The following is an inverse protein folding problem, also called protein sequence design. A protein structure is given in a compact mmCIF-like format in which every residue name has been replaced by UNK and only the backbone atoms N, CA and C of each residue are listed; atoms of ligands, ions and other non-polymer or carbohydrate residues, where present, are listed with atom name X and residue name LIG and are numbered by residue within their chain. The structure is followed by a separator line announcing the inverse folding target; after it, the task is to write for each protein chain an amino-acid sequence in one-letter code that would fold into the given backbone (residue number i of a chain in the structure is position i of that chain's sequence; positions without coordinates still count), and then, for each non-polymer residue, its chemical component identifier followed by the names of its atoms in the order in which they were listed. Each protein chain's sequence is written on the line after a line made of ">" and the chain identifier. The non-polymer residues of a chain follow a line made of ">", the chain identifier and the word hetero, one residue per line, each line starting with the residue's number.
data_IF_547792534064
#
_entry.id   IF_547792534064
#
_cell.length_a   1.000
_cell.length_b   1.000
_cell.length_c   1.000
_cell.angle_alpha   90.00
_cell.angle_beta   90.00
_cell.angle_gamma   90.00
#
_symmetry.space_group_name_H-M   'P 1'
#
loop_
_entity.id
_entity.type
_entity.pdbx_description
1 polymer ?
#
# COMPACT_ATOMS: atom_id res chain seq x y z
N UNK A 1 -31.40 4.50 -10.06
CA UNK A 1 -31.44 5.21 -11.87
C UNK A 1 -30.02 5.46 -12.09
N UNK A 2 -29.12 4.68 -12.75
CA UNK A 2 -27.97 4.71 -13.05
C UNK A 2 -27.72 5.15 -14.32
N UNK A 3 -27.13 6.66 -14.60
CA UNK A 3 -27.11 7.55 -16.01
C UNK A 3 -25.53 7.47 -16.36
N UNK A 4 -25.47 6.86 -17.15
CA UNK A 4 -24.48 6.56 -18.41
C UNK A 4 -23.04 8.03 -18.15
N UNK A 5 -22.36 7.43 -17.66
CA UNK A 5 -20.78 8.98 -17.57
C UNK A 5 -19.78 8.47 -16.55
N UNK A 6 -19.31 7.34 -16.77
CA UNK A 6 -17.68 7.20 -15.56
C UNK A 6 -18.60 6.82 -14.40
N UNK A 7 -18.03 5.46 -13.62
CA UNK A 7 -18.24 5.24 -12.54
C UNK A 7 -17.56 5.95 -11.90
N UNK A 8 -17.96 6.38 -10.87
CA UNK A 8 -16.92 7.66 -9.70
C UNK A 8 -16.47 6.40 -9.21
N UNK A 9 -14.93 6.86 -8.31
CA UNK A 9 -13.94 6.10 -7.84
C UNK A 9 -14.52 5.63 -6.63
N UNK A 10 -14.76 4.03 -6.21
CA UNK A 10 -15.01 3.64 -5.07
C UNK A 10 -13.88 3.92 -4.44
N UNK A 11 -14.40 4.32 -2.84
CA UNK A 11 -13.25 4.96 -1.80
C UNK A 11 -13.27 4.70 -0.42
N UNK A 12 -12.62 3.76 -0.14
CA UNK A 12 -12.54 3.02 1.19
C UNK A 12 -11.61 3.13 2.60
N UNK A 13 -12.09 4.29 3.52
CA UNK A 13 -10.66 3.72 4.80
C UNK A 13 -11.43 2.31 5.75
N UNK A 14 -12.13 2.04 5.15
CA UNK A 14 -11.93 0.91 6.34
C UNK A 14 -12.53 -0.19 5.84
N UNK A 15 -12.06 -1.23 5.98
CA UNK A 15 -12.17 -2.66 5.34
C UNK A 15 -13.99 -3.87 4.84
N UNK A 16 -14.43 -2.87 6.13
CA UNK A 16 -15.36 -4.27 6.57
C UNK A 16 -16.24 -3.24 5.52
N UNK A 17 -16.14 -2.03 5.06
CA UNK A 17 -17.21 -1.26 4.11
C UNK A 17 -16.83 -1.41 3.08
N UNK A 18 -15.62 -1.69 2.13
CA UNK A 18 -15.03 -2.36 1.23
C UNK A 18 -15.51 -3.30 1.24
N UNK A 19 -15.72 -4.42 1.72
CA UNK A 19 -16.09 -6.12 1.57
C UNK A 19 -17.43 -5.76 1.34
N UNK A 20 -17.86 -5.16 2.38
CA UNK A 20 -19.80 -5.51 2.20
C UNK A 20 -19.67 -4.77 0.70
N UNK A 21 -19.68 -3.65 0.91
CA UNK A 21 -19.94 -2.79 -0.91
C UNK A 21 -19.57 -4.48 -2.23
N UNK A 22 -18.88 -4.61 -1.76
CA UNK A 22 -17.83 -5.34 -3.10
C UNK A 22 -18.55 -6.14 -3.32
N UNK A 23 -18.33 -6.87 -2.32
CA UNK A 23 -19.51 -8.22 -2.59
C UNK A 23 -20.92 -8.49 -2.96
N UNK A 24 -21.51 -6.99 -2.96
CA UNK A 24 -22.77 -7.11 -3.67
C UNK A 24 -23.04 -6.27 -5.26
N UNK A 25 -21.57 -5.97 -5.69
CA UNK A 25 -21.30 -5.56 -6.50
C UNK A 25 -21.08 -6.98 -8.04
N UNK A 26 -21.88 -6.28 -8.83
CA UNK A 26 -21.63 -7.67 -10.60
C UNK A 26 -20.22 -7.97 -10.71
N UNK A 27 -19.95 -8.41 -11.24
CA UNK A 27 -18.49 -8.97 -11.54
C UNK A 27 -18.23 -8.29 -12.56
N UNK A 28 -16.88 -7.71 -12.55
CA UNK A 28 -16.62 -6.61 -13.87
C UNK A 28 -16.56 -5.47 -13.91
N UNK A 29 -17.45 -4.92 -13.01
CA UNK A 29 -18.27 -3.15 -13.00
C UNK A 29 -17.21 -2.70 -11.80
N UNK A 30 -16.41 -2.95 -11.13
CA UNK A 30 -15.42 -2.03 -10.90
C UNK A 30 -14.40 -1.38 -11.55
N UNK A 31 -14.55 -0.01 -11.82
CA UNK A 31 -13.80 0.75 -13.00
C UNK A 31 -12.29 0.84 -12.16
N UNK A 32 -12.91 1.61 -10.90
CA UNK A 32 -11.65 2.48 -10.24
C UNK A 32 -12.14 1.82 -8.78
N UNK A 33 -10.73 1.58 -8.14
CA UNK A 33 -11.15 1.50 -6.47
C UNK A 33 -9.86 2.25 -5.80
N UNK A 34 -10.08 2.75 -4.45
CA UNK A 34 -8.81 3.11 -3.74
C UNK A 34 -9.34 3.14 -2.29
N UNK A 35 -8.35 2.22 -2.10
CA UNK A 35 -8.37 1.87 -0.56
C UNK A 35 -7.38 2.50 0.48
N UNK A 36 -7.39 3.53 1.68
CA UNK A 36 -6.26 4.46 2.37
C UNK A 36 -6.65 3.82 3.55
N UNK A 37 -4.71 3.90 3.94
CA UNK A 37 -4.62 3.71 5.30
C UNK A 37 -3.15 3.04 5.32
N UNK A 38 -2.63 2.74 6.23
CA UNK A 38 -1.02 2.42 6.68
C UNK A 38 -0.74 1.50 5.88
N UNK A 39 0.26 1.73 4.85
CA UNK A 39 0.83 0.71 4.25
C UNK A 39 2.75 0.19 4.81
N UNK A 40 2.68 -0.94 4.57
CA UNK A 40 3.95 -1.48 4.69
C UNK A 40 4.55 -2.29 3.71
N UNK A 41 5.82 -2.83 3.63
CA UNK A 41 6.46 -4.08 2.28
C UNK A 41 5.20 -4.77 2.64
N UNK A 42 4.78 -5.40 1.81
CA UNK A 42 3.53 -6.48 1.19
C UNK A 42 2.59 -6.49 1.59
N UNK A 43 2.12 -5.09 2.61
CA UNK A 43 0.53 -5.28 3.00
C UNK A 43 0.60 -3.96 3.50
N UNK A 44 -1.06 -3.72 3.71
CA UNK A 44 -1.73 -2.06 4.27
C UNK A 44 -2.29 -2.72 5.24
N UNK A 45 -2.76 -1.84 6.02
CA UNK A 45 -4.08 -1.58 6.56
C UNK A 45 -4.67 -0.67 6.58
N UNK A 46 -6.20 -1.11 6.53
CA UNK A 46 -7.59 0.05 6.19
C UNK A 46 -8.80 -0.37 7.40
N UNK A 47 -8.22 0.92 8.03
CA UNK A 47 -9.19 0.72 9.19
C UNK A 47 -8.19 -0.41 10.19
N UNK A 48 -9.10 -0.69 10.89
CA UNK A 48 -8.25 -1.99 11.82
C UNK A 48 -7.77 -3.36 11.31
N UNK A 49 -8.51 -3.64 10.19
CA UNK A 49 -8.13 -4.84 9.23
C UNK A 49 -7.27 -4.82 8.69
N UNK A 50 -6.42 -5.61 7.84
CA UNK A 50 -5.43 -5.66 6.99
C UNK A 50 -5.34 -6.37 5.54
N UNK A 51 -4.68 -5.77 4.73
CA UNK A 51 -4.49 -6.69 3.39
C UNK A 51 -2.84 -6.71 2.92
N UNK A 52 -3.00 -8.03 3.08
CA UNK A 52 -1.80 -8.52 2.10
C UNK A 52 -2.20 -8.69 0.50
N UNK A 53 -1.47 -9.50 -0.58
CA UNK A 53 -1.99 -9.43 -2.21
C UNK A 53 -2.94 -10.70 -1.94
N UNK A 54 -3.03 -11.49 -1.41
CA UNK A 54 -3.96 -12.74 -1.13
C UNK A 54 -4.91 -12.34 -0.92
N UNK A 55 -5.33 -11.60 0.24
CA UNK A 55 -6.63 -11.26 0.95
C UNK A 55 -7.21 -10.22 -0.07
N UNK A 56 -6.56 -9.30 -0.77
CA UNK A 56 -6.96 -8.30 -1.31
C UNK A 56 -6.95 -8.44 -2.55
N UNK A 57 -6.69 -9.13 -3.05
CA UNK A 57 -7.06 -10.08 -4.53
C UNK A 57 -8.24 -11.39 -4.72
N UNK A 58 -8.31 -11.62 -3.48
CA UNK A 58 -9.62 -12.40 -3.16
C UNK A 58 -10.76 -11.73 -2.89
N UNK A 59 -10.68 -10.30 -2.39
CA UNK A 59 -11.44 -9.06 -2.65
C UNK A 59 -12.02 -8.58 -4.06
N UNK A 60 -11.04 -8.78 -4.79
CA UNK A 60 -11.29 -7.73 -5.85
C UNK A 60 -11.53 -9.21 -7.11
N UNK A 61 -11.08 -9.97 -6.78
CA UNK A 61 -10.42 -10.83 -8.23
C UNK A 61 -12.33 -11.24 -8.42
N UNK A 62 -12.21 -11.09 -9.99
CA UNK A 62 -13.88 -11.08 -10.40
C UNK A 62 -14.87 -9.70 -10.55
N UNK A 63 -14.29 -9.04 -9.30
CA UNK A 63 -15.47 -8.07 -9.33
C UNK A 63 -14.85 -6.92 -10.38
N UNK A 64 -13.50 -6.42 -10.54
CA UNK A 64 -12.58 -5.37 -11.34
C UNK A 64 -12.73 -5.43 -12.48
N UNK A 65 -13.17 -4.55 -13.30
CA UNK A 65 -13.18 -4.20 -14.98
C UNK A 65 -12.01 -4.89 -15.53
N UNK A 66 -11.77 -5.33 -16.54
CA UNK A 66 -10.83 -5.16 -17.30
C UNK A 66 -10.16 -3.85 -18.06
N UNK A 67 -8.64 -4.05 -17.14
CA UNK A 67 -8.22 -2.08 -17.46
C UNK A 67 -8.64 -1.51 -15.93
N UNK A 68 -9.24 -2.03 -15.22
CA UNK A 68 -9.58 -1.33 -13.69
C UNK A 68 -8.68 -1.25 -13.16
N UNK A 69 -8.43 -0.17 -12.32
CA UNK A 69 -7.82 0.54 -11.63
C UNK A 69 -7.46 0.03 -9.80
N UNK A 70 -6.68 -0.46 -9.14
CA UNK A 70 -7.03 -0.62 -7.77
C UNK A 70 -5.47 0.18 -6.92
N UNK A 71 -6.22 1.18 -6.40
CA UNK A 71 -4.98 2.29 -5.51
C UNK A 71 -5.27 1.42 -4.00
N UNK A 72 -3.87 1.22 -3.62
CA UNK A 72 -3.33 1.44 -2.42
C UNK A 72 -2.90 3.11 -1.85
N UNK A 73 -3.45 3.21 -1.19
CA UNK A 73 -2.90 4.54 -0.75
C UNK A 73 -2.28 4.41 1.07
N UNK A 74 -1.17 3.80 1.06
CA UNK A 74 -0.58 3.41 2.08
C UNK A 74 1.06 3.93 1.61
N UNK A 75 1.34 4.40 2.33
CA UNK A 75 3.34 3.84 2.76
C UNK A 75 3.98 2.24 1.88
N UNK A 76 4.82 2.69 1.06
CA UNK A 76 5.94 1.22 0.74
C UNK A 76 4.82 -0.36 0.47
N UNK A 77 3.60 0.74 -0.10
CA UNK A 77 2.61 -0.45 -0.74
C UNK A 77 2.99 -0.89 -2.58
N UNK A 78 4.29 -0.05 -2.46
CA UNK A 78 4.86 -0.54 -3.62
C UNK A 78 6.33 -0.77 -3.25
N UNK A 79 7.17 -1.71 -3.62
CA UNK A 79 8.65 -2.04 -3.99
C UNK A 79 9.71 -0.45 -4.12
N UNK A 80 10.68 -0.50 -3.69
CA UNK A 80 11.55 0.79 -4.46
C UNK A 80 12.11 0.88 -5.65
N UNK A 81 11.89 -0.36 -5.82
CA UNK A 81 12.56 -1.02 -7.15
C UNK A 81 14.03 -0.76 -7.42
N UNK A 82 14.35 -0.80 -8.44
CA UNK A 82 16.00 -0.73 -8.92
C UNK A 82 16.67 0.80 -8.76
N UNK A 83 18.06 1.27 -8.67
CA UNK A 83 19.02 2.01 -8.74
C UNK A 83 17.91 3.60 -9.21
N UNK A 84 18.11 4.22 -8.39
CA UNK A 84 17.30 5.72 -8.86
C UNK A 84 18.00 6.97 -8.63
N UNK A 85 18.48 7.85 -9.38
CA UNK A 85 19.05 9.22 -8.90
C UNK A 85 17.98 10.12 -8.26
N UNK A 86 16.90 9.49 -8.05
CA UNK A 86 15.80 10.36 -7.36
C UNK A 86 16.19 10.68 -5.90
N UNK A 87 16.61 11.80 -5.42
CA UNK A 87 16.87 11.93 -4.05
C UNK A 87 15.73 11.18 -2.92
N UNK A 88 14.10 11.65 -3.63
CA UNK A 88 13.36 10.83 -2.48
C UNK A 88 13.06 9.38 -2.72
N UNK A 89 13.47 8.94 -3.76
CA UNK A 89 13.73 7.15 -3.40
C UNK A 89 14.77 7.17 -2.66
N UNK A 90 15.79 7.90 -3.00
CA UNK A 90 16.92 7.62 -1.84
C UNK A 90 16.62 8.13 -0.27
N UNK A 91 16.10 8.93 0.16
CA UNK A 91 15.29 9.18 1.42
C UNK A 91 14.05 7.90 1.53
N UNK A 92 13.03 7.71 0.85
CA UNK A 92 12.20 6.18 0.84
C UNK A 92 12.82 5.40 1.70
N UNK A 93 14.36 4.73 0.70
CA UNK A 93 15.08 3.69 0.86
C UNK A 93 15.34 3.50 2.15
N UNK A 94 16.45 4.67 2.41
CA UNK A 94 16.91 4.89 3.76
C UNK A 94 15.73 4.92 5.30
N UNK A 95 14.13 4.87 4.75
CA UNK A 95 13.67 5.39 5.57
C UNK A 95 12.73 3.93 5.67
N UNK A 96 12.49 3.27 4.74
CA UNK A 96 12.05 1.85 4.82
C UNK A 96 13.41 1.07 6.07
N UNK A 97 14.49 1.26 5.44
CA UNK A 97 15.56 0.61 5.56
C UNK A 97 15.48 0.68 7.43
N UNK A 98 15.50 2.06 8.41
CA UNK A 98 15.68 2.06 9.54
C UNK A 98 14.22 1.85 10.06
N UNK A 99 13.30 2.24 9.28
CA UNK A 99 11.84 1.68 10.25
C UNK A 99 11.47 0.10 10.46
N UNK A 100 11.64 -0.20 9.21
CA UNK A 100 11.09 -1.72 8.86
C UNK A 100 12.21 -2.69 8.86
N UNK A 101 13.32 -2.22 8.94
CA UNK A 101 14.42 -3.49 8.95
C UNK A 101 15.63 -3.17 10.19
N UNK A 102 15.83 -2.46 10.33
CA UNK A 102 17.02 -1.68 11.45
C UNK A 102 16.32 -1.67 12.72
N UNK A 103 15.05 -1.15 12.84
CA UNK A 103 14.53 -1.32 14.20
C UNK A 103 14.16 -3.21 14.71
N UNK A 104 13.46 -3.49 13.79
CA UNK A 104 12.75 -5.25 14.15
C UNK A 104 14.51 -5.78 14.29
N UNK A 105 15.40 -5.83 13.03
CA UNK A 105 16.90 -6.45 13.43
C UNK A 105 17.21 -6.64 14.64
N UNK A 106 17.42 -5.19 15.09
CA UNK A 106 17.74 -5.45 16.34
C UNK A 106 17.28 -5.72 17.75
N UNK A 107 15.05 -5.71 17.60
CA UNK A 107 14.62 -6.13 18.27
C UNK A 107 14.55 -7.74 18.09
N UNK A 108 14.86 -8.36 17.39
CA UNK A 108 14.46 -9.71 17.46
C UNK A 108 16.34 -10.61 17.73
N UNK A 109 17.17 -9.24 17.40
CA UNK A 109 18.59 -10.02 18.36
C UNK A 109 18.48 -10.06 19.77
N UNK A 110 17.94 -8.72 19.81
CA UNK A 110 17.48 -8.66 21.59
C UNK A 110 16.42 -10.15 21.84
N UNK A 111 15.65 -10.12 21.18
CA UNK A 111 14.62 -11.34 21.91
C UNK A 111 15.42 -12.72 21.34
N UNK A 112 16.89 -12.80 20.98
CA UNK A 112 17.51 -14.19 21.10
C UNK A 112 17.57 -14.76 19.57
N UNK A 113 17.10 -14.21 18.48
CA UNK A 113 17.22 -14.97 17.15
C UNK A 113 18.29 -14.78 16.49
N UNK A 114 18.81 -16.27 16.24
CA UNK A 114 19.89 -15.92 15.44
C UNK A 114 19.87 -14.91 14.17
N UNK A 115 21.22 -13.66 14.18
CA UNK A 115 21.48 -13.40 13.30
C UNK A 115 21.06 -13.71 11.26
N UNK A 116 21.14 -14.89 11.33
CA UNK A 116 21.12 -15.27 10.06
C UNK A 116 19.54 -15.32 9.27
N UNK A 117 19.25 -16.09 10.53
CA UNK A 117 17.51 -16.16 10.25
C UNK A 117 16.70 -14.37 10.55
N UNK A 118 17.19 -13.74 11.28
CA UNK A 118 16.75 -12.37 10.95
C UNK A 118 17.26 -11.54 9.65
N UNK A 119 18.68 -11.87 9.19
CA UNK A 119 18.87 -11.69 7.92
C UNK A 119 17.66 -12.46 6.98
N UNK A 120 17.68 -13.41 6.86
CA UNK A 120 16.54 -14.21 5.88
C UNK A 120 15.40 -13.61 5.99
N UNK A 121 14.89 -13.11 6.81
CA UNK A 121 13.68 -12.88 6.97
C UNK A 121 13.52 -11.28 6.57
N UNK A 122 14.94 -10.62 6.88
CA UNK A 122 15.13 -9.45 6.07
C UNK A 122 15.24 -9.30 4.57
N UNK A 123 15.89 -10.33 3.52
CA UNK A 123 16.19 -10.58 2.48
C UNK A 123 14.58 -10.57 1.59
N UNK A 124 13.51 -11.56 2.36
CA UNK A 124 12.32 -11.17 2.08
C UNK A 124 11.21 -10.72 1.81
N UNK A 125 11.62 -9.59 3.28
CA UNK A 125 10.26 -8.50 3.39
C UNK A 125 10.68 -7.40 2.54
N UNK A 126 12.03 -7.06 2.22
CA UNK A 126 12.77 -6.09 1.55
C UNK A 126 11.95 -5.81 0.42
N UNK A 127 12.11 -6.74 -0.53
CA UNK A 127 11.36 -6.55 -1.82
C UNK A 127 9.59 -7.16 -2.20
N UNK A 128 8.79 -6.97 -0.84
CA UNK A 128 7.43 -7.57 -0.80
C UNK A 128 7.19 -6.31 -1.23
N UNK A 129 6.11 -6.28 -2.35
CA UNK A 129 5.52 -5.43 -2.90
C UNK A 129 3.56 -5.66 -2.99
N UNK A 130 3.25 -5.09 -2.11
CA UNK A 130 1.66 -5.30 -2.23
C UNK A 130 1.11 -5.06 -3.42
N UNK A 131 1.20 -4.02 -4.17
CA UNK A 131 0.39 -3.17 -5.39
C UNK A 131 1.29 -4.49 -6.32
N UNK A 132 2.36 -4.98 -6.42
CA UNK A 132 3.05 -5.66 -7.61
C UNK A 132 2.48 -7.14 -7.72
N UNK A 133 2.93 -7.64 -6.60
CA UNK A 133 2.04 -9.21 -6.04
C UNK A 133 0.68 -8.87 -6.12
N UNK A 134 -0.39 -8.06 -6.02
CA UNK A 134 -1.91 -8.25 -6.53
C UNK A 134 -2.26 -8.19 -7.49
N UNK A 135 -1.22 -7.63 -8.66
CA UNK A 135 -1.32 -7.55 -10.13
C UNK A 135 -1.05 -9.33 -10.62
N UNK A 136 -0.35 -9.71 -10.33
CA UNK A 136 0.27 -10.99 -10.80
C UNK A 136 -1.34 -11.98 -10.48
N UNK A 137 -1.84 -11.96 -9.57
CA UNK A 137 -3.34 -12.32 -8.81
C UNK A 137 -4.46 -11.98 -9.84
N UNK A 138 -4.34 -10.90 -10.16
CA UNK A 138 -5.63 -9.62 -11.13
C UNK A 138 -5.35 -9.42 -12.31
N UNK A 139 -5.56 -10.61 -12.94
CA UNK A 139 -4.91 -10.44 -14.28
C UNK A 139 -5.69 -9.15 -15.30
N UNK A 140 -4.87 -8.28 -15.92
CA UNK A 140 -5.74 -7.39 -16.79
C UNK A 140 -5.89 -6.20 -15.82
N UNK A 141 -6.07 -6.64 -14.62
CA UNK A 141 -6.64 -5.36 -13.27
C UNK A 141 -4.69 -4.58 -13.60
N UNK A 142 -5.57 -3.06 -13.21
CA UNK A 142 -4.11 -2.30 -12.81
C UNK A 142 -3.97 -2.14 -11.09
N UNK A 143 -2.72 -2.03 -10.94
CA UNK A 143 -2.47 -2.30 -9.51
C UNK A 143 -1.74 -1.25 -9.01
N UNK A 144 -2.08 -0.38 -8.26
CA UNK A 144 -1.04 0.71 -7.78
C UNK A 144 -0.83 1.17 -6.29
N UNK A 145 0.30 1.58 -6.19
CA UNK A 145 0.55 1.49 -4.76
C UNK A 145 1.80 2.82 -4.74
N UNK A 146 2.92 3.29 -3.49
CA UNK A 146 3.31 4.09 -3.07
C UNK A 146 5.07 3.48 -2.75
N UNK A 147 5.64 4.04 -3.42
CA UNK A 147 6.77 3.66 -3.00
C UNK A 147 7.62 4.21 -2.14
N UNK A 148 7.12 5.20 -1.51
CA UNK A 148 7.68 6.02 -0.31
C UNK A 148 6.87 6.32 1.09
N UNK A 149 7.09 7.22 1.54
CA UNK A 149 6.59 7.31 3.07
C UNK A 149 5.73 8.62 3.03
N UNK A 150 4.56 8.81 3.62
CA UNK A 150 3.98 9.87 4.11
C UNK A 150 4.17 10.03 5.09
N UNK A 151 4.47 11.60 5.69
CA UNK A 151 4.67 11.92 6.34
C UNK A 151 2.95 12.20 7.46
N UNK A 152 2.73 11.79 8.42
CA UNK A 152 1.69 12.46 9.23
C UNK A 152 2.47 13.38 10.72
N UNK A 153 2.09 15.05 9.44
CA UNK A 153 2.63 15.80 10.72
C UNK A 153 2.56 15.76 12.17
N UNK A 154 1.07 15.37 12.41
CA UNK A 154 0.70 15.10 13.80
C UNK A 154 1.68 14.19 14.32
N UNK A 155 2.50 13.26 13.79
CA UNK A 155 3.40 11.99 14.61
C UNK A 155 4.82 12.31 14.42
N UNK A 156 5.48 13.44 13.91
CA UNK A 156 6.47 14.42 13.83
C UNK A 156 6.97 14.10 15.05
N UNK A 157 7.69 13.70 16.19
CA UNK A 157 8.42 14.81 17.41
C UNK A 157 8.88 15.87 17.29
N UNK A 158 8.09 16.92 17.66
CA UNK A 158 8.44 18.60 18.16
C UNK A 158 7.10 19.32 17.22
N UNK A 159 6.34 18.79 16.09
CA UNK A 159 5.29 19.03 15.23
C UNK A 159 3.61 19.14 16.30
N UNK A 160 3.81 18.01 16.45
CA UNK A 160 2.58 17.99 17.45
C UNK A 160 2.38 18.57 18.62
N UNK A 161 2.90 19.29 19.35
CA UNK A 161 2.70 20.52 20.24
C UNK A 161 2.40 21.66 19.79
N UNK A 162 2.34 21.84 18.40
CA UNK A 162 2.19 23.23 17.36
C UNK A 162 0.51 23.27 17.10
N UNK A 163 0.30 22.19 16.57
CA UNK A 163 -0.91 22.14 15.74
C UNK A 163 -2.30 21.29 16.46
N UNK A 164 -1.93 20.45 18.20
CA UNK A 164 -3.04 20.19 18.84
C UNK A 164 -3.55 18.41 18.01
N UNK A 165 -3.90 18.11 19.21
CA UNK A 165 -4.52 16.55 19.48
C UNK A 165 -5.07 16.06 18.59
N UNK A 166 -5.65 17.02 16.97
CA UNK A 166 -6.99 16.42 16.40
C UNK A 166 -6.45 15.59 14.57
N UNK A 167 -4.89 15.09 15.07
CA UNK A 167 -4.83 14.54 13.70
C UNK A 167 -4.10 13.27 13.40
N UNK A 168 -4.68 12.52 14.75
CA UNK A 168 -4.40 10.72 14.33
C UNK A 168 -5.39 10.28 13.42
N UNK A 169 -6.22 10.55 12.51
CA UNK A 169 -6.85 10.03 11.86
C UNK A 169 -6.70 10.58 10.07
N UNK A 170 -6.47 11.61 10.03
CA UNK A 170 -6.25 12.24 8.44
C UNK A 170 -4.89 11.56 7.70
N UNK A 171 -5.31 11.35 6.72
CA UNK A 171 -4.43 10.51 5.90
C UNK A 171 -2.85 11.47 6.02
N UNK A 172 -2.02 11.34 6.29
CA UNK A 172 -0.73 11.93 5.98
C UNK A 172 -0.85 12.33 4.61
N UNK A 173 -0.15 13.26 4.37
CA UNK A 173 0.54 13.68 2.77
C UNK A 173 1.64 12.42 2.33
N UNK A 174 0.82 11.91 1.64
CA UNK A 174 1.75 10.34 1.04
C UNK A 174 2.63 11.35 0.17
N UNK A 175 3.65 11.95 0.41
CA UNK A 175 5.10 12.73 -0.35
C UNK A 175 5.88 11.14 -1.11
N UNK A 176 5.10 10.73 -2.26
CA UNK A 176 5.36 9.37 -2.83
C UNK A 176 5.23 9.29 -4.28
N UNK A 177 6.32 8.47 -5.10
CA UNK A 177 6.18 8.31 -6.08
C UNK A 177 5.18 6.97 -6.10
N UNK A 178 4.03 7.22 -6.59
CA UNK A 178 3.14 6.35 -7.55
C UNK A 178 3.08 5.72 -8.41
N UNK A 179 3.22 4.22 -8.18
CA UNK A 179 3.90 3.48 -9.06
C UNK A 179 2.62 2.34 -9.44
N UNK A 180 2.33 1.98 -10.51
CA UNK A 180 1.51 1.16 -11.23
C UNK A 180 1.85 -0.23 -11.88
N UNK A 181 1.40 -1.47 -11.74
CA UNK A 181 1.48 -2.81 -12.13
C UNK A 181 0.44 -3.31 -12.82
N UNK A 182 0.49 -4.22 -13.87
CA UNK A 182 -0.29 -4.58 -14.48
C UNK A 182 0.07 -5.90 -15.10
N UNK A 183 -0.44 -7.84 -14.15
CA UNK A 183 -0.08 -8.36 -14.31
C UNK A 183 1.78 -8.68 -14.30
N UNK A 184 1.59 -7.77 -13.04
CA UNK A 184 3.24 -7.85 -12.46
C UNK A 184 4.39 -7.15 -13.15
N UNK A 185 4.23 -6.46 -14.44
CA UNK A 185 5.14 -5.47 -14.91
C UNK A 185 4.66 -3.66 -14.54
N UNK A 186 5.61 -3.03 -14.20
CA UNK A 186 5.31 -1.68 -14.33
C UNK A 186 4.77 -1.56 -15.82
N UNK A 187 3.84 -0.45 -15.21
CA UNK A 187 2.37 0.52 -16.27
C UNK A 187 2.85 1.67 -16.18
N UNK A 188 2.69 3.05 -16.89
CA UNK A 188 2.60 4.27 -16.94
C UNK A 188 0.99 4.12 -15.90
N UNK A 189 1.02 5.35 -15.16
CA UNK A 189 -0.26 5.46 -14.64
C UNK A 189 -1.44 6.07 -15.13
N UNK A 190 -2.61 5.15 -15.27
CA UNK A 190 -3.88 5.71 -15.95
C UNK A 190 -4.56 6.66 -15.59
#
# INVERSE_FOLDING_TARGET
>A
MQVAGRPEPLTFRQARDAEAAIRQLPDGSISRITLYGHGSPGMQTVGNDAYDPDSAAAMLRGKMARGGVVQFSGCNTASIGGASVNPAVGISMAARRLLYFSLPYFQDRLDGVPAAQAREQWEKTWDADLSRDTSLQMRGTVVCGYRTFGLVPGRLPGLTRLLGNQEATTPGYVAGKKVCYQDGREVPEP
#
